data_IF_165809204048
#
_entry.id   IF_165809204048
#
_cell.length_a   1.000
_cell.length_b   1.000
_cell.length_c   1.000
_cell.angle_alpha   90.00
_cell.angle_beta   90.00
_cell.angle_gamma   90.00
#
_symmetry.space_group_name_H-M   'P 1'
#
loop_
_entity.id
_entity.type
_entity.pdbx_description
1 polymer ?
#
# COMPACT_ATOMS: atom_id res chain seq x y z
N UNK A 1 -19.43 -11.76 -11.59
CA UNK A 1 -18.27 -12.09 -10.60
C UNK A 1 -17.46 -10.55 -10.64
N UNK A 2 -17.48 -10.14 -9.84
CA UNK A 2 -16.99 -8.35 -9.84
C UNK A 2 -15.86 -8.54 -9.18
N UNK A 3 -14.45 -8.85 -9.15
CA UNK A 3 -13.29 -8.33 -8.27
C UNK A 3 -13.46 -6.96 -7.85
N UNK A 4 -13.56 -6.22 -7.44
CA UNK A 4 -13.56 -4.89 -7.26
C UNK A 4 -12.49 -4.47 -6.44
N UNK A 5 -11.47 -5.26 -6.13
CA UNK A 5 -9.88 -4.81 -5.73
C UNK A 5 -9.18 -4.09 -6.53
N UNK A 6 -9.76 -3.01 -7.58
CA UNK A 6 -8.97 -2.08 -8.34
C UNK A 6 -7.69 -1.43 -7.69
N UNK A 7 -6.51 -2.27 -8.11
CA UNK A 7 -5.58 -1.22 -7.47
C UNK A 7 -4.84 -0.55 -9.03
N UNK A 8 -4.96 0.69 -8.89
CA UNK A 8 -4.48 1.62 -9.64
C UNK A 8 -3.17 1.05 -10.05
N UNK A 9 -1.89 1.11 -10.67
CA UNK A 9 -1.26 0.98 -11.33
C UNK A 9 0.15 1.93 -10.67
N UNK A 10 -0.30 2.65 -10.55
CA UNK A 10 0.52 4.24 -9.46
C UNK A 10 -0.50 4.01 -7.95
N UNK A 11 -0.60 3.90 -6.58
CA UNK A 11 -1.17 3.94 -5.55
C UNK A 11 -0.21 5.34 -4.63
N UNK A 12 -0.61 6.19 -4.70
CA UNK A 12 -0.16 7.56 -3.58
C UNK A 12 1.12 7.83 -4.98
N UNK A 13 1.06 7.97 -6.38
CA UNK A 13 2.22 8.44 -7.10
C UNK A 13 3.81 7.18 -6.95
N UNK A 14 3.18 5.84 -6.62
CA UNK A 14 4.27 5.04 -6.82
C UNK A 14 3.59 3.69 -7.07
N UNK A 15 4.61 2.92 -7.94
CA UNK A 15 4.31 1.77 -8.04
C UNK A 15 4.67 0.88 -7.00
N UNK A 16 3.92 0.18 -6.58
CA UNK A 16 3.69 -1.25 -5.91
C UNK A 16 4.60 -2.01 -6.36
N UNK A 17 5.85 -2.89 -5.72
CA UNK A 17 6.67 -3.16 -6.52
C UNK A 17 6.29 -4.98 -6.28
N UNK A 18 6.55 -5.79 -7.08
CA UNK A 18 5.97 -7.40 -6.82
C UNK A 18 5.71 -8.18 -5.73
N UNK A 19 6.93 -7.97 -4.83
CA UNK A 19 7.42 -8.23 -3.42
C UNK A 19 6.08 -7.85 -2.80
N UNK A 20 5.69 -6.85 -3.06
CA UNK A 20 5.01 -5.62 -1.70
C UNK A 20 3.50 -6.14 -1.73
N UNK A 21 3.00 -6.50 -3.22
CA UNK A 21 2.03 -7.24 -3.36
C UNK A 21 1.79 -8.50 -3.16
N UNK A 22 2.52 -9.35 -3.15
CA UNK A 22 2.87 -10.59 -2.78
C UNK A 22 2.72 -10.66 -1.36
N UNK A 23 4.00 -9.77 -0.45
CA UNK A 23 3.10 -9.81 0.84
C UNK A 23 1.76 -8.96 1.43
N UNK A 24 1.28 -8.08 0.79
CA UNK A 24 0.38 -7.88 1.07
C UNK A 24 -0.80 -8.95 0.35
N UNK A 25 -0.99 -9.95 -0.26
CA UNK A 25 -1.63 -11.15 -0.58
C UNK A 25 -1.52 -12.12 0.45
N UNK A 26 -0.37 -11.93 0.47
CA UNK A 26 0.19 -13.54 1.67
C UNK A 26 -0.18 -13.24 3.18
N UNK A 27 0.19 -11.66 3.66
CA UNK A 27 0.32 -11.48 4.83
C UNK A 27 -0.75 -9.94 5.25
N UNK A 28 -1.62 -9.77 4.34
CA UNK A 28 -2.83 -8.22 4.36
C UNK A 28 -1.96 -7.44 4.79
N UNK A 29 -0.25 -7.46 5.10
CA UNK A 29 0.24 -6.25 4.58
C UNK A 29 1.46 -5.95 4.16
N UNK A 30 2.30 -5.21 3.37
CA UNK A 30 3.41 -5.05 3.07
C UNK A 30 4.39 -4.94 4.52
N UNK A 31 5.57 -4.99 3.26
CA UNK A 31 7.02 -4.47 4.39
C UNK A 31 7.00 -2.64 3.86
N UNK A 32 7.80 -2.30 4.28
CA UNK A 32 7.92 -0.35 4.45
C UNK A 32 8.18 -0.41 3.41
N UNK A 33 7.00 0.62 2.77
CA UNK A 33 7.66 0.89 1.30
C UNK A 33 7.66 3.05 1.74
N UNK A 34 9.88 3.16 1.73
CA UNK A 34 9.73 4.73 1.51
C UNK A 34 9.53 5.02 0.50
N UNK A 35 9.25 6.50 0.52
CA UNK A 35 8.36 7.13 -0.99
C UNK A 35 7.24 7.29 -1.44
N UNK A 36 6.26 6.87 -0.25
CA UNK A 36 4.93 7.53 -0.89
C UNK A 36 4.75 8.95 -0.62
N UNK A 37 4.15 9.28 -2.03
CA UNK A 37 4.03 10.77 -2.01
C UNK A 37 2.93 11.66 -1.30
N UNK A 38 2.56 12.38 -0.23
CA UNK A 38 1.96 12.11 0.32
C UNK A 38 1.35 13.82 -0.62
N UNK A 39 -0.22 13.73 -0.42
CA UNK A 39 -0.85 14.69 -1.18
C UNK A 39 -0.08 16.26 -0.97
N UNK A 40 0.71 16.67 0.26
CA UNK A 40 1.47 17.65 0.59
C UNK A 40 2.43 17.75 -0.52
N UNK A 41 3.32 16.77 -1.17
CA UNK A 41 4.22 17.20 -2.26
C UNK A 41 5.27 16.47 -1.09
N UNK A 42 5.50 16.04 0.17
CA UNK A 42 6.32 15.44 0.81
C UNK A 42 6.10 13.56 0.93
N UNK A 43 7.70 13.47 0.48
CA UNK A 43 7.77 11.77 0.56
C UNK A 43 8.21 11.32 2.22
N UNK A 44 6.62 9.98 2.08
CA UNK A 44 7.22 9.48 3.61
C UNK A 44 7.23 8.15 3.15
N UNK A 45 7.17 7.39 4.15
CA UNK A 45 7.93 5.85 4.19
C UNK A 45 6.56 5.51 5.39
N UNK A 46 6.00 4.26 4.80
CA UNK A 46 4.25 3.73 5.51
C UNK A 46 4.91 2.30 4.55
N UNK A 47 3.93 1.18 5.72
CA UNK A 47 3.44 0.43 5.10
C UNK A 47 1.98 0.41 4.58
N UNK A 48 1.77 -0.78 3.54
CA UNK A 48 0.53 -0.62 3.14
C UNK A 48 -0.09 -2.29 4.35
N UNK A 49 -1.68 -1.55 4.82
CA UNK A 49 -1.99 -3.00 4.99
C UNK A 49 -3.38 -2.60 4.57
N UNK A 50 -4.18 -4.18 4.71
CA UNK A 50 -5.60 -4.27 3.46
C UNK A 50 -6.43 -4.87 4.88
N UNK A 51 -7.11 -3.88 4.65
CA UNK A 51 -8.23 -3.87 6.06
C UNK A 51 -9.69 -5.10 5.30
N UNK A 52 -9.90 -5.82 6.23
CA UNK A 52 -11.20 -6.46 5.79
C UNK A 52 -12.46 -6.04 4.74
N UNK A 53 -12.10 -4.66 4.54
CA UNK A 53 -13.01 -4.16 3.86
C UNK A 53 -12.77 -4.49 1.95
N UNK A 54 -10.89 -5.32 2.25
CA UNK A 54 -10.43 -4.84 1.13
C UNK A 54 -9.92 -3.73 0.60
N UNK A 55 -9.60 -2.67 1.46
CA UNK A 55 -9.34 -1.03 1.63
C UNK A 55 -7.83 -1.20 1.64
N UNK A 56 -6.62 -0.93 0.76
CA UNK A 56 -5.31 -0.19 1.62
C UNK A 56 -5.72 0.69 2.51
N UNK A 57 -5.04 0.37 3.60
CA UNK A 57 -4.58 1.29 4.77
C UNK A 57 -3.41 1.85 4.75
N UNK A 58 -2.90 2.95 5.60
CA UNK A 58 -1.51 3.12 5.45
C UNK A 58 -1.01 3.31 7.04
N UNK A 59 0.01 2.44 7.53
CA UNK A 59 0.16 2.15 8.80
C UNK A 59 1.66 2.68 8.51
N UNK A 60 1.86 3.93 9.74
CA UNK A 60 3.26 4.36 9.47
C UNK A 60 3.82 3.50 10.76
N UNK A 61 4.67 2.92 10.80
CA UNK A 61 5.30 2.37 11.77
C UNK A 61 5.95 3.70 13.07
N UNK A 62 5.08 3.93 13.57
CA UNK A 62 5.42 4.76 14.61
C UNK A 62 6.88 4.09 15.57
N UNK A 63 8.06 5.09 15.56
CA UNK A 63 8.98 4.53 16.72
C UNK A 63 8.75 5.49 17.64
#
# INVERSE_FOLDING_TARGET
MRCKFTLPKRWSQKALTKKNVQDLLSKRETSLIKGFKSKKGSNFSAKLTLNDEMKLAFEFPKK
#
